data_IF_518298092863
#
_entry.id   IF_518298092863
#
_cell.length_a   1.000
_cell.length_b   1.000
_cell.length_c   1.000
_cell.angle_alpha   90.00
_cell.angle_beta   90.00
_cell.angle_gamma   90.00
#
_symmetry.space_group_name_H-M   'P 1'
#
loop_
_entity.id
_entity.type
_entity.pdbx_description
1 polymer ?
#
# COMPACT_ATOMS: atom_id res chain seq x y z
N UNK A 1 3.98 -2.97 -21.84
CA UNK A 1 5.17 -3.98 -20.84
C UNK A 1 5.23 -3.98 -19.40
N UNK A 2 4.86 -4.77 -18.40
CA UNK A 2 5.14 -4.42 -16.89
C UNK A 2 6.34 -5.06 -16.68
N UNK A 3 7.72 -4.70 -15.99
CA UNK A 3 8.67 -5.32 -15.29
C UNK A 3 8.47 -4.93 -13.79
N UNK A 4 9.24 -5.46 -13.14
CA UNK A 4 9.54 -5.29 -11.67
C UNK A 4 10.63 -5.97 -11.77
N UNK A 5 11.97 -5.03 -10.97
CA UNK A 5 13.63 -5.47 -11.50
C UNK A 5 13.75 -6.00 -13.04
N UNK A 6 14.57 -7.12 -13.33
CA UNK A 6 14.53 -8.05 -14.40
C UNK A 6 13.65 -8.59 -15.20
N UNK A 7 12.40 -8.95 -14.21
CA UNK A 7 11.67 -9.83 -14.68
C UNK A 7 10.24 -9.30 -15.53
N UNK A 8 9.86 -9.68 -16.25
CA UNK A 8 8.15 -9.21 -17.12
C UNK A 8 7.74 -9.88 -16.93
N UNK A 9 6.60 -9.08 -15.95
CA UNK A 9 5.15 -9.26 -15.33
C UNK A 9 4.26 -9.67 -15.94
N UNK A 10 3.79 -8.47 -16.96
CA UNK A 10 3.11 -8.59 -18.71
C UNK A 10 3.22 -7.97 -19.62
N UNK A 11 3.54 -8.40 -20.96
CA UNK A 11 3.73 -7.87 -21.99
C UNK A 11 2.78 -8.38 -23.06
N UNK A 12 2.05 -7.67 -23.17
CA UNK A 12 0.99 -7.24 -23.84
C UNK A 12 1.36 -7.36 -25.50
N UNK A 13 2.40 -7.37 -25.95
CA UNK A 13 2.67 -7.75 -27.62
C UNK A 13 2.84 -9.38 -27.20
N UNK A 14 3.20 -9.58 -26.16
CA UNK A 14 3.34 -11.31 -26.10
C UNK A 14 2.39 -12.03 -25.41
N UNK A 15 1.30 -12.15 -25.18
CA UNK A 15 0.25 -12.82 -24.66
C UNK A 15 0.37 -14.10 -24.39
N UNK A 16 1.25 -14.75 -23.90
CA UNK A 16 1.23 -16.23 -23.51
C UNK A 16 0.25 -16.30 -22.31
N UNK A 17 -0.62 -17.40 -22.75
CA UNK A 17 -1.44 -17.58 -21.56
C UNK A 17 -0.90 -18.07 -20.53
N UNK A 18 -0.63 -16.85 -19.20
CA UNK A 18 -0.18 -17.36 -18.20
C UNK A 18 -1.10 -18.22 -17.36
N UNK A 19 -0.49 -19.27 -16.54
CA UNK A 19 -1.65 -20.25 -15.84
C UNK A 19 -1.81 -19.24 -14.64
N UNK A 20 -3.19 -19.37 -14.10
CA UNK A 20 -3.55 -18.80 -12.96
C UNK A 20 -2.63 -18.73 -11.98
N UNK A 21 -1.75 -19.72 -11.34
CA UNK A 21 -0.69 -20.06 -10.33
C UNK A 21 0.27 -18.95 -10.64
N UNK A 22 0.81 -18.64 -11.30
CA UNK A 22 1.91 -17.27 -11.96
C UNK A 22 1.60 -16.47 -12.02
N UNK A 23 0.00 -15.78 -12.49
CA UNK A 23 -0.23 -14.77 -12.47
C UNK A 23 -0.84 -14.46 -10.67
N UNK A 24 -1.27 -15.43 -10.10
CA UNK A 24 -0.83 -15.26 -8.69
C UNK A 24 0.19 -14.94 -7.97
N UNK A 25 1.20 -15.71 -8.19
CA UNK A 25 2.38 -15.05 -7.86
C UNK A 25 3.20 -14.00 -8.26
N UNK A 26 2.95 -13.81 -9.29
CA UNK A 26 3.42 -12.03 -9.82
C UNK A 26 2.39 -11.33 -9.09
N UNK A 27 1.15 -11.13 -8.77
CA UNK A 27 0.95 -10.49 -8.11
C UNK A 27 0.83 -10.31 -6.50
N UNK A 28 1.58 -11.03 -6.28
CA UNK A 28 2.20 -11.15 -4.25
C UNK A 28 3.42 -10.01 -4.42
N UNK A 29 3.65 -9.61 -5.76
CA UNK A 29 4.92 -8.96 -5.23
C UNK A 29 4.53 -7.36 -5.31
N UNK A 30 3.36 -7.54 -5.68
CA UNK A 30 2.17 -6.11 -5.44
C UNK A 30 1.91 -5.85 -4.46
N UNK A 31 2.07 -4.93 -2.68
CA UNK A 31 0.79 -5.07 -1.97
C UNK A 31 0.08 -3.88 -2.25
N UNK A 32 -1.50 -4.11 -1.64
CA UNK A 32 -2.30 -3.18 -2.34
C UNK A 32 -2.95 -2.80 -0.78
N UNK A 33 -2.98 -1.24 -0.62
CA UNK A 33 -4.17 -0.65 -0.12
C UNK A 33 -4.74 0.41 -0.65
N UNK A 34 -5.81 0.15 -0.43
CA UNK A 34 -7.24 0.59 -0.99
C UNK A 34 -7.98 1.97 0.11
N UNK A 35 -8.82 2.76 -0.75
CA UNK A 35 -8.97 4.18 -0.10
C UNK A 35 -9.76 3.58 1.09
N UNK A 36 -10.96 2.28 0.76
CA UNK A 36 -12.09 1.76 1.58
C UNK A 36 -11.07 0.82 2.81
N UNK A 37 -10.28 1.06 3.09
CA UNK A 37 -9.29 -0.32 4.17
C UNK A 37 -9.83 -1.51 3.56
N UNK A 38 -10.86 -2.15 3.05
CA UNK A 38 -11.36 -3.34 3.45
C UNK A 38 -11.16 -4.70 4.15
N UNK A 39 -11.02 -3.93 5.42
CA UNK A 39 -10.71 -5.39 5.88
C UNK A 39 -12.10 -6.33 6.32
N UNK A 40 -11.64 -7.50 6.53
CA UNK A 40 -12.76 -8.56 6.91
C UNK A 40 -13.20 -8.29 7.95
N UNK A 41 -14.17 -7.73 7.80
CA UNK A 41 -15.37 -7.12 9.95
C UNK A 41 -15.39 -8.57 10.34
N UNK A 42 -15.19 -9.87 10.15
CA UNK A 42 -15.45 -10.63 11.16
C UNK A 42 -14.06 -11.13 11.60
N UNK A 43 -13.26 -10.63 11.27
CA UNK A 43 -11.50 -10.89 11.64
C UNK A 43 -11.39 -9.84 12.35
N UNK A 44 -10.57 -10.03 13.71
CA UNK A 44 -9.32 -8.62 14.30
C UNK A 44 -8.70 -8.09 13.72
N UNK A 45 -7.99 -7.55 13.88
CA UNK A 45 -6.98 -6.19 13.53
C UNK A 45 -5.78 -7.49 12.86
N UNK A 46 -4.96 -8.45 14.15
CA UNK A 46 -4.20 -8.86 14.11
C UNK A 46 -4.79 -10.40 13.26
N UNK A 47 -5.74 -11.37 12.90
CA UNK A 47 -6.06 -11.86 12.14
C UNK A 47 -6.36 -11.82 10.84
N UNK A 48 -6.71 -10.23 10.38
CA UNK A 48 -7.17 -9.70 9.46
C UNK A 48 -5.23 -9.82 8.74
N UNK A 49 -4.24 -9.26 9.43
CA UNK A 49 -3.02 -9.59 8.91
C UNK A 49 -2.39 -10.54 8.88
N UNK A 50 -2.92 -11.86 9.65
CA UNK A 50 -2.14 -12.97 9.32
C UNK A 50 -3.08 -14.20 8.35
N UNK A 51 -3.84 -13.32 7.91
CA UNK A 51 -4.95 -14.00 6.94
C UNK A 51 -4.43 -14.41 5.38
N UNK A 52 -3.81 -13.67 4.96
CA UNK A 52 -3.13 -13.91 3.55
C UNK A 52 -1.98 -14.72 3.42
N UNK A 53 -1.20 -14.77 4.54
CA UNK A 53 -0.10 -15.24 4.97
C UNK A 53 -0.26 -16.50 5.56
N UNK A 54 -1.12 -17.08 6.22
CA UNK A 54 -1.75 -18.07 6.57
C UNK A 54 -2.30 -19.48 5.11
N UNK A 55 -2.80 -18.06 4.75
CA UNK A 55 -3.24 -19.43 3.13
C UNK A 55 -2.11 -19.31 2.22
N UNK A 56 -1.50 -18.10 2.10
CA UNK A 56 -0.42 -19.01 1.56
C UNK A 56 0.72 -20.48 1.99
N UNK A 57 0.46 -20.40 3.26
CA UNK A 57 1.06 -21.24 4.08
C UNK A 57 0.24 -22.91 3.74
N UNK A 58 -0.73 -22.87 4.01
CA UNK A 58 -1.36 -23.62 3.53
C UNK A 58 -0.95 -24.51 2.05
N UNK A 59 -0.26 -23.46 1.24
CA UNK A 59 -0.11 -24.39 -0.01
C UNK A 59 1.42 -24.81 -0.31
N UNK A 60 1.88 -25.21 1.16
CA UNK A 60 3.45 -25.37 1.05
C UNK A 60 2.97 -27.42 1.80
N UNK A 61 4.31 -28.18 0.92
CA UNK A 61 3.94 -29.12 1.30
C UNK A 61 4.20 -30.03 3.23
N UNK A 62 4.93 -28.83 3.60
CA UNK A 62 5.36 -28.65 5.22
C UNK A 62 4.68 -28.80 5.53
N UNK A 63 3.60 -27.90 5.38
CA UNK A 63 2.52 -27.13 6.48
C UNK A 63 1.93 -27.97 7.70
N UNK A 64 1.45 -29.49 6.86
CA UNK A 64 0.62 -30.33 7.66
C UNK A 64 2.08 -30.49 8.93
N UNK A 65 3.22 -31.07 8.78
CA UNK A 65 3.95 -31.25 9.87
C UNK A 65 4.21 -30.28 11.01
N UNK A 66 4.44 -28.44 10.18
CA UNK A 66 5.03 -27.73 10.52
C UNK A 66 4.06 -26.43 11.03
N UNK A 67 2.36 -27.07 10.91
CA UNK A 67 1.30 -25.76 11.23
C UNK A 67 1.16 -25.22 12.56
N UNK A 68 1.37 -25.44 13.79
CA UNK A 68 1.91 -24.74 14.85
C UNK A 68 2.86 -23.89 14.99
N UNK A 69 4.01 -24.00 14.65
CA UNK A 69 4.91 -23.61 14.61
C UNK A 69 5.01 -22.27 13.15
N UNK A 70 4.34 -22.81 11.81
CA UNK A 70 4.06 -21.49 11.02
C UNK A 70 2.89 -20.62 11.75
N UNK A 71 2.34 -20.82 12.12
CA UNK A 71 1.18 -20.28 13.24
C UNK A 71 2.02 -19.25 13.68
N UNK A 72 2.26 -19.57 14.78
CA UNK A 72 3.15 -19.01 15.42
C UNK A 72 4.47 -17.75 15.31
N UNK A 73 5.51 -18.42 13.90
CA UNK A 73 6.11 -17.37 13.32
C UNK A 73 4.97 -16.43 12.07
N UNK A 74 4.18 -16.47 12.03
CA UNK A 74 2.87 -15.53 11.26
C UNK A 74 2.39 -14.29 11.93
N UNK A 75 1.72 -15.27 13.21
CA UNK A 75 1.25 -14.38 14.59
C UNK A 75 2.51 -13.03 15.22
N UNK A 76 3.60 -13.31 15.16
CA UNK A 76 4.54 -13.06 15.66
C UNK A 76 5.32 -12.00 14.53
N UNK A 77 5.19 -11.96 13.72
CA UNK A 77 5.20 -11.09 12.50
C UNK A 77 4.09 -10.24 12.47
N UNK A 78 2.69 -10.51 12.68
CA UNK A 78 1.54 -9.73 12.36
C UNK A 78 1.94 -8.58 13.91
N UNK A 79 1.80 -9.40 14.51
CA UNK A 79 2.06 -8.47 16.14
C UNK A 79 2.84 -7.43 15.93
N UNK A 80 4.72 -7.49 15.47
CA UNK A 80 5.54 -6.34 15.21
C UNK A 80 4.77 -5.64 14.31
N UNK A 81 4.31 -6.18 12.95
CA UNK A 81 3.50 -5.10 12.22
C UNK A 81 2.77 -4.03 13.06
N UNK A 82 2.12 -4.96 13.66
CA UNK A 82 0.72 -3.99 14.17
C UNK A 82 1.41 -3.26 15.09
N UNK A 83 2.25 -3.19 16.08
CA UNK A 83 3.17 -2.36 16.69
C UNK A 83 3.82 -1.52 15.93
N UNK A 84 4.54 -1.30 15.36
CA UNK A 84 4.86 -0.64 13.98
C UNK A 84 3.95 0.24 13.60
N UNK A 85 2.78 -0.11 13.64
CA UNK A 85 1.05 0.60 13.10
C UNK A 85 0.86 1.43 14.72
N UNK A 86 1.25 1.66 15.57
CA UNK A 86 0.86 2.19 16.36
C UNK A 86 -0.21 1.65 17.19
N UNK A 87 -0.89 0.12 17.08
CA UNK A 87 -1.66 -0.49 17.09
C UNK A 87 -1.58 -1.80 18.13
N UNK A 88 -0.47 -1.84 19.27
CA UNK A 88 -0.30 -2.87 20.06
C UNK A 88 -1.47 -3.09 20.49
N UNK A 89 -1.94 -2.02 21.72
CA UNK A 89 -3.42 -1.84 22.20
C UNK A 89 -4.61 -2.56 21.51
N UNK A 90 -4.55 -3.06 20.48
CA UNK A 90 -6.12 -2.53 19.27
C UNK A 90 -5.71 -3.95 18.96
N UNK A 91 -4.90 -4.72 18.34
CA UNK A 91 -4.75 -6.51 17.85
C UNK A 91 -5.75 -6.92 17.90
N UNK A 92 -6.67 -7.50 19.04
CA UNK A 92 -7.63 -7.97 19.23
C UNK A 92 -9.24 -7.43 19.05
N UNK A 93 -9.24 -5.87 18.48
CA UNK A 93 -9.82 -5.21 18.06
C UNK A 93 -10.97 -5.73 17.19
N UNK A 94 -12.15 -5.78 16.64
CA UNK A 94 -12.49 -5.92 15.33
C UNK A 94 -12.46 -4.35 14.52
N UNK A 95 -12.82 -4.39 12.95
CA UNK A 95 -12.99 -3.48 11.98
C UNK A 95 -13.71 -2.19 12.74
N UNK A 96 -15.26 -2.75 13.55
CA UNK A 96 -16.05 -2.25 13.97
C UNK A 96 -15.79 -1.30 15.25
N UNK A 97 -14.60 -1.39 15.85
CA UNK A 97 -14.25 -0.99 17.63
C UNK A 97 -13.41 0.01 16.85
N UNK A 98 -12.36 0.17 15.97
CA UNK A 98 -11.38 0.74 15.40
C UNK A 98 -11.75 2.13 14.96
N UNK A 99 -11.35 3.43 14.96
CA UNK A 99 -11.09 4.60 14.24
C UNK A 99 -10.83 4.12 12.28
N UNK A 100 -11.25 5.40 11.73
CA UNK A 100 -11.02 4.65 10.18
C UNK A 100 -9.28 5.01 10.05
N UNK A 101 -8.80 5.62 10.80
CA UNK A 101 -7.38 5.57 10.63
C UNK A 101 -6.51 4.62 11.08
N UNK A 102 -6.91 3.85 12.37
CA UNK A 102 -6.86 2.58 12.87
C UNK A 102 -7.22 1.48 11.51
N UNK A 103 -7.86 1.44 10.92
CA UNK A 103 -8.51 0.39 10.24
C UNK A 103 -7.26 0.60 9.02
N UNK A 104 -6.78 1.99 8.52
CA UNK A 104 -5.92 2.07 7.09
C UNK A 104 -4.96 1.65 7.89
N UNK A 105 -4.28 1.71 9.13
CA UNK A 105 -2.90 1.37 9.48
C UNK A 105 -3.49 0.08 9.65
N UNK A 106 -3.91 -1.09 9.82
CA UNK A 106 -3.97 -2.17 9.78
C UNK A 106 -4.30 -2.88 8.41
N UNK A 107 -4.82 -2.22 7.35
CA UNK A 107 -4.75 -2.80 5.90
C UNK A 107 -3.51 -2.47 5.44
N UNK A 108 -2.73 -1.42 5.93
CA UNK A 108 -1.22 -1.05 5.70
C UNK A 108 -0.28 -2.65 6.27
N UNK A 109 -0.58 -2.72 7.59
CA UNK A 109 0.08 -3.69 7.79
C UNK A 109 -0.04 -5.53 6.99
N UNK A 110 -1.29 -5.57 6.83
CA UNK A 110 -1.87 -6.48 6.23
C UNK A 110 -1.25 -6.38 4.30
N UNK A 111 -0.81 -5.52 4.27
CA UNK A 111 -0.67 -5.54 2.92
C UNK A 111 1.49 -6.02 2.98
N UNK A 112 1.62 -5.11 4.19
CA UNK A 112 3.00 -5.29 4.61
C UNK A 112 3.52 -6.96 4.87
N UNK A 113 2.52 -7.35 5.50
CA UNK A 113 2.92 -9.03 5.99
C UNK A 113 3.00 -10.06 4.72
N UNK A 114 3.08 -9.67 3.45
CA UNK A 114 3.34 -10.44 2.31
C UNK A 114 4.71 -10.15 2.12
N UNK A 115 5.44 -9.02 2.11
CA UNK A 115 6.76 -8.72 1.84
C UNK A 115 6.52 -8.20 0.38
N UNK A 116 5.99 -7.48 -0.06
CA UNK A 116 5.86 -7.14 -1.21
C UNK A 116 6.94 -6.61 -1.57
N UNK A 117 7.09 -6.52 -2.93
CA UNK A 117 8.57 -5.62 -3.97
C UNK A 117 8.14 -4.13 -3.87
N UNK A 118 7.04 -4.24 -4.22
CA UNK A 118 5.79 -2.52 -4.36
C UNK A 118 4.87 -2.82 -3.86
N UNK A 119 4.84 -1.45 -2.76
CA UNK A 119 3.39 -1.25 -2.10
C UNK A 119 2.81 0.17 -2.59
N UNK A 120 1.50 -0.18 -3.46
CA UNK A 120 0.55 0.65 -3.89
C UNK A 120 -0.51 1.01 -3.29
N UNK A 121 -0.65 2.50 -3.00
CA UNK A 121 -1.85 3.30 -2.05
C UNK A 121 -2.48 3.65 -2.99
N UNK A 122 -4.05 4.04 -2.99
CA UNK A 122 -5.12 4.26 -3.89
C UNK A 122 -5.52 5.11 -2.80
N UNK A 123 -5.27 6.64 -2.83
CA UNK A 123 -6.29 7.69 -2.10
C UNK A 123 -5.93 7.00 -1.06
N UNK A 124 -4.71 6.56 0.02
CA UNK A 124 -4.80 6.15 1.30
C UNK A 124 -5.51 6.87 2.60
N UNK A 125 -5.84 8.25 2.29
CA UNK A 125 -6.30 9.24 3.55
C UNK A 125 -7.69 9.55 3.01
N UNK A 126 -8.37 9.81 1.77
CA UNK A 126 -9.87 10.18 1.31
C UNK A 126 -11.34 9.83 1.84
N UNK A 127 -11.01 8.47 2.89
CA UNK A 127 -11.84 8.02 3.69
C UNK A 127 -12.08 8.56 5.40
N UNK A 128 -10.89 9.30 5.48
CA UNK A 128 -10.73 9.61 6.83
C UNK A 128 -10.88 11.24 6.98
N UNK A 129 -11.29 10.91 8.42
CA UNK A 129 -11.68 12.77 8.51
C UNK A 129 -10.39 13.29 8.43
N UNK A 130 -9.79 15.16 8.56
CA UNK A 130 -8.68 15.53 8.57
C UNK A 130 -7.64 15.54 10.08
N UNK A 131 -8.29 15.06 10.67
CA UNK A 131 -7.67 14.82 12.59
C UNK A 131 -6.82 14.01 11.95
N UNK A 132 -7.53 12.30 11.00
CA UNK A 132 -6.99 10.82 11.35
C UNK A 132 -5.98 10.48 10.14
N UNK A 133 -6.07 11.71 9.32
CA UNK A 133 -4.77 11.86 7.76
C UNK A 133 -3.67 12.23 8.09
N UNK A 134 -3.15 12.72 9.30
CA UNK A 134 -1.77 13.00 9.99
C UNK A 134 -1.15 11.54 10.19
N UNK A 135 -1.94 10.74 10.64
CA UNK A 135 -1.41 9.73 11.58
C UNK A 135 -0.70 8.65 10.32
N UNK A 136 -1.57 8.75 9.50
CA UNK A 136 -1.67 7.55 8.11
C UNK A 136 -0.76 8.14 7.54
N UNK A 137 -0.49 9.36 6.90
CA UNK A 137 0.40 10.01 6.38
C UNK A 137 2.06 10.06 6.82
N UNK A 138 1.83 9.89 8.39
CA UNK A 138 2.95 9.82 9.08
C UNK A 138 4.16 8.91 9.02
N UNK A 139 2.50 7.20 9.01
CA UNK A 139 3.38 5.83 8.48
C UNK A 139 3.68 5.66 7.40
N UNK A 140 2.83 6.32 6.48
CA UNK A 140 3.19 6.10 5.01
C UNK A 140 5.19 7.00 4.78
N UNK A 141 5.24 8.05 5.41
CA UNK A 141 6.59 8.92 5.21
C UNK A 141 7.85 8.08 6.18
N UNK A 142 7.59 6.90 7.50
CA UNK A 142 8.44 6.38 7.96
C UNK A 142 8.65 4.84 7.09
N UNK A 143 7.76 4.33 5.91
CA UNK A 143 7.79 3.59 5.00
C UNK A 143 8.78 4.31 4.03
N UNK A 144 8.90 5.10 3.33
CA UNK A 144 9.53 5.97 2.55
C UNK A 144 10.91 6.04 3.04
N UNK A 145 11.31 6.15 4.65
CA UNK A 145 12.30 6.89 4.98
C UNK A 145 13.02 5.13 5.16
N UNK A 146 12.53 4.33 5.36
CA UNK A 146 13.07 2.74 5.20
C UNK A 146 13.26 2.38 3.63
N UNK A 147 12.77 3.07 2.73
CA UNK A 147 13.41 2.89 1.18
C UNK A 147 12.46 1.69 0.60
N UNK A 148 11.37 1.93 1.32
CA UNK A 148 10.12 0.98 0.71
C UNK A 148 9.86 1.17 -0.65
N UNK A 149 10.00 0.66 -1.69
CA UNK A 149 9.48 0.78 -3.03
C UNK A 149 7.90 1.16 -3.25
N UNK A 150 7.76 2.24 -3.50
CA UNK A 150 5.91 2.85 -3.34
C UNK A 150 5.70 3.41 -4.15
N UNK A 151 3.74 3.15 -4.90
CA UNK A 151 3.21 4.00 -6.00
C UNK A 151 1.97 4.52 -4.94
N UNK A 152 1.94 5.75 -4.89
CA UNK A 152 1.10 6.57 -4.17
C UNK A 152 0.11 7.22 -4.67
N UNK A 153 -0.95 6.90 -5.41
CA UNK A 153 -1.96 8.13 -5.78
C UNK A 153 -2.76 8.79 -4.41
N UNK A 154 -2.68 10.10 -4.95
CA UNK A 154 -2.99 11.33 -3.48
C UNK A 154 -3.66 12.27 -4.09
N UNK A 155 -4.11 12.67 -3.06
CA UNK A 155 -4.77 14.64 -3.32
C UNK A 155 -3.64 15.35 -2.04
N UNK A 156 -3.23 14.50 -1.70
CA UNK A 156 -2.80 15.48 -0.59
C UNK A 156 -1.24 16.18 -1.07
N UNK A 157 -1.30 16.82 -1.81
CA UNK A 157 0.32 17.73 -2.18
C UNK A 157 1.32 18.29 -1.59
N UNK A 158 0.89 18.15 -0.35
CA UNK A 158 2.27 19.05 0.46
C UNK A 158 2.77 17.71 0.81
N UNK A 159 2.30 16.49 0.95
CA UNK A 159 2.87 15.25 1.47
C UNK A 159 3.33 14.80 -0.27
N UNK A 160 2.74 14.79 -0.94
CA UNK A 160 3.68 14.61 -2.42
C UNK A 160 4.85 14.87 -2.45
N UNK A 161 4.81 15.96 -2.11
CA UNK A 161 5.85 17.03 -2.64
C UNK A 161 7.32 16.72 -1.28
N UNK A 162 7.07 16.68 -0.24
CA UNK A 162 7.74 16.08 1.00
C UNK A 162 8.53 14.88 1.46
N UNK A 163 7.46 13.70 0.08
CA UNK A 163 7.95 12.34 0.27
C UNK A 163 8.04 11.46 -1.01
N UNK A 164 7.74 12.21 -2.30
CA UNK A 164 7.76 11.36 -3.48
C UNK A 164 9.60 11.72 -4.02
N UNK A 165 9.88 10.72 -4.55
CA UNK A 165 11.30 10.94 -5.72
C UNK A 165 10.84 11.28 -6.85
N UNK A 166 9.63 10.84 -7.15
CA UNK A 166 9.35 11.07 -8.59
C UNK A 166 7.85 11.41 -8.73
N UNK A 167 7.29 12.58 -9.50
CA UNK A 167 5.95 12.48 -9.42
C UNK A 167 5.22 12.44 -10.63
N UNK A 168 4.40 12.65 -11.04
CA UNK A 168 3.31 11.95 -12.07
C UNK A 168 2.37 12.45 -11.70
N UNK A 169 1.99 13.41 -13.17
CA UNK A 169 0.90 14.32 -13.28
C UNK A 169 -0.29 13.65 -13.88
N UNK A 170 -1.81 12.96 -13.87
CA UNK A 170 -2.17 12.19 -15.05
C UNK A 170 -3.43 13.22 -14.96
N UNK A 171 -4.23 13.37 -16.10
CA UNK A 171 -5.63 13.94 -16.87
C UNK A 171 -6.36 13.22 -18.31
N UNK A 172 -7.10 12.81 -17.75
CA UNK A 172 -7.71 12.15 -18.92
C UNK A 172 -6.95 11.36 -19.37
N UNK A 173 -6.79 10.34 -18.38
CA UNK A 173 -6.10 8.46 -18.82
C UNK A 173 -4.44 8.76 -19.31
N UNK A 174 -4.42 10.33 -19.47
CA UNK A 174 -2.21 10.35 -19.97
C UNK A 174 -1.56 10.85 -18.97
N UNK A 175 0.01 10.82 -19.62
CA UNK A 175 0.68 11.20 -18.39
C UNK A 175 0.66 12.90 -19.06
N UNK A 176 0.40 13.59 -17.98
CA UNK A 176 0.77 15.43 -18.83
C UNK A 176 2.25 15.60 -18.57
N UNK A 177 2.57 16.03 -17.34
CA UNK A 177 3.90 15.85 -16.36
C UNK A 177 4.18 15.06 -15.72
N UNK A 178 5.35 14.81 -15.30
CA UNK A 178 6.13 13.82 -14.73
C UNK A 178 7.63 14.78 -14.50
N UNK A 179 8.35 14.39 -12.95
CA UNK A 179 10.05 14.69 -12.90
C UNK A 179 9.77 14.98 -11.48
N UNK A 180 10.91 15.44 -11.25
CA UNK A 180 11.20 15.68 -9.71
C UNK A 180 10.53 16.69 -8.97
N UNK A 181 10.07 16.77 -7.94
CA UNK A 181 8.97 16.89 -7.12
C UNK A 181 9.03 18.68 -7.24
N UNK A 182 10.01 19.28 -6.85
CA UNK A 182 10.74 20.61 -6.64
C UNK A 182 10.13 21.11 -8.07
N UNK A 183 10.42 20.55 -9.01
CA UNK A 183 9.98 20.91 -10.52
C UNK A 183 8.60 21.05 -10.68
N UNK A 184 7.90 20.30 -10.74
CA UNK A 184 6.76 19.34 -10.80
C UNK A 184 5.54 20.47 -9.99
N UNK A 185 5.90 20.55 -8.68
CA UNK A 185 5.18 21.61 -7.81
C UNK A 185 5.59 23.05 -7.56
N UNK A 186 7.22 23.13 -8.01
CA UNK A 186 7.58 24.64 -8.01
C UNK A 186 7.50 25.70 -9.01
N UNK A 187 7.63 24.63 -10.40
CA UNK A 187 7.88 25.20 -11.92
C UNK A 187 7.37 24.11 -12.65
N UNK A 188 5.75 23.87 -12.84
CA UNK A 188 5.27 23.11 -13.85
C UNK A 188 5.66 23.95 -15.35
N UNK A 189 5.91 22.98 -16.19
CA UNK A 189 6.09 23.28 -17.37
C UNK A 189 4.61 23.53 -18.18
N UNK A 190 3.92 22.41 -18.09
CA UNK A 190 2.40 22.18 -18.90
C UNK A 190 1.56 23.02 -18.16
N UNK A 191 0.83 23.65 -18.97
CA UNK A 191 -0.65 25.45 -18.44
C UNK A 191 -1.94 24.20 -17.99
N UNK A 192 -2.24 22.67 -17.94
CA UNK A 192 -3.11 21.47 -17.02
C UNK A 192 -2.36 21.69 -15.79
N UNK A 193 -1.27 21.10 -15.89
CA UNK A 193 -0.09 21.28 -14.12
C UNK A 193 -0.61 22.20 -13.33
N UNK A 194 -0.31 23.71 -13.91
CA UNK A 194 -0.46 24.97 -13.34
C UNK A 194 -1.91 25.02 -12.97
N UNK A 195 -2.59 24.88 -13.68
CA UNK A 195 -4.07 25.10 -13.22
C UNK A 195 -4.62 24.44 -12.27
N UNK A 196 -4.06 22.90 -12.06
CA UNK A 196 -4.44 22.01 -11.24
C UNK A 196 -4.04 22.75 -9.94
N UNK A 197 -2.44 23.02 -9.96
CA UNK A 197 -1.51 23.20 -9.04
C UNK A 197 -2.43 24.57 -8.38
N UNK A 198 -2.61 25.30 -8.96
CA UNK A 198 -3.31 26.60 -8.65
C UNK A 198 -4.59 26.43 -7.58
N UNK A 199 -5.02 25.33 -7.59
CA UNK A 199 -5.94 24.84 -6.59
C UNK A 199 -6.00 24.91 -5.51
N UNK A 200 -4.25 24.20 -5.15
CA UNK A 200 -3.94 23.92 -3.45
C UNK A 200 -3.02 24.86 -3.05
N UNK A 201 -2.91 25.89 -3.88
CA UNK A 201 -1.26 27.40 -3.36
C UNK A 201 -1.92 28.27 -2.76
N UNK A 202 -3.64 28.24 -3.17
CA UNK A 202 -5.17 29.38 -2.12
C UNK A 202 -5.05 29.41 -0.75
N UNK A 203 -4.16 28.70 -0.01
CA UNK A 203 -4.47 28.29 1.67
C UNK A 203 -2.75 28.45 2.21
#
# INVERSE_FOLDING_TARGET
MIKVADEVLLDMKDPKTLKESEIRKKRLRFGLVFQNFNLFPQYTALENVMLAKELLAKEKPDYKARKKEIHEEIKTLAEELLKQMGLGERMNNYPHQLSGGQCQRVAIARALALKPDILCFDEPTSALDPELTGEVLRVIKELADQHTTMIIVTHEMAFARDVANKVIFMDDGVIVEQGDPKEVFGNPKEERTKQFLSRFTLG
#
